data_IF_233989585213
#
_entry.id   IF_233989585213
#
_cell.length_a   1.000
_cell.length_b   1.000
_cell.length_c   1.000
_cell.angle_alpha   90.00
_cell.angle_beta   90.00
_cell.angle_gamma   90.00
#
_symmetry.space_group_name_H-M   'P 1'
#
loop_
_entity.id
_entity.type
_entity.pdbx_description
1 polymer ?
#
# COMPACT_ATOMS: atom_id res chain seq x y z
N UNK A 1 1.69 4.70 -21.91
CA UNK A 1 2.08 4.67 -20.21
C UNK A 1 3.76 4.83 -19.66
N UNK A 2 3.72 5.91 -19.07
CA UNK A 2 5.20 6.05 -18.51
C UNK A 2 5.20 6.21 -17.29
N UNK A 3 6.46 4.91 -16.58
CA UNK A 3 6.38 4.45 -15.28
C UNK A 3 7.53 4.80 -14.79
N UNK A 4 7.69 6.19 -13.45
CA UNK A 4 8.88 6.88 -13.03
C UNK A 4 8.84 6.13 -11.76
N UNK A 5 10.06 5.22 -11.69
CA UNK A 5 10.10 5.00 -10.57
C UNK A 5 12.03 5.01 -9.89
N UNK A 6 12.82 5.34 -8.74
CA UNK A 6 14.16 5.74 -8.25
C UNK A 6 14.25 4.18 -7.88
N UNK A 7 13.70 3.21 -7.78
CA UNK A 7 14.32 1.72 -7.59
C UNK A 7 15.03 2.05 -6.43
N UNK A 8 14.60 2.69 -5.45
CA UNK A 8 14.86 2.23 -3.58
C UNK A 8 14.58 1.31 -3.43
N UNK A 9 13.62 0.90 -3.75
CA UNK A 9 12.63 -0.11 -2.76
C UNK A 9 12.10 -1.12 -4.01
N UNK A 10 11.98 -0.55 -5.32
CA UNK A 10 11.24 -1.06 -6.26
C UNK A 10 12.74 -1.97 -7.13
N UNK A 11 11.51 -2.81 -8.20
CA UNK A 11 12.71 -3.90 -8.78
C UNK A 11 12.30 -3.79 -10.14
N UNK A 12 13.32 -3.70 -11.51
CA UNK A 12 12.71 -3.98 -12.72
C UNK A 12 12.20 -5.40 -12.83
N UNK A 13 12.51 -6.27 -12.47
CA UNK A 13 11.59 -7.38 -12.65
C UNK A 13 10.45 -7.43 -12.06
N UNK A 14 10.08 -6.43 -11.57
CA UNK A 14 8.39 -6.59 -11.45
C UNK A 14 7.38 -5.88 -12.92
N UNK A 15 8.68 -5.25 -13.79
CA UNK A 15 7.78 -4.96 -15.00
C UNK A 15 8.86 -5.29 -16.25
N UNK A 16 9.46 -6.44 -16.06
CA UNK A 16 10.17 -7.00 -17.11
C UNK A 16 9.61 -7.03 -18.65
N UNK A 17 8.20 -7.70 -18.36
CA UNK A 17 7.39 -8.13 -19.20
C UNK A 17 6.84 -6.86 -20.29
N UNK A 18 7.24 -6.06 -20.15
CA UNK A 18 6.57 -4.60 -20.37
C UNK A 18 7.30 -4.01 -21.07
N UNK A 19 8.74 -4.13 -21.02
CA UNK A 19 9.70 -4.05 -21.94
C UNK A 19 9.73 -4.15 -23.22
N UNK A 20 9.66 -3.18 -24.31
CA UNK A 20 9.69 -3.09 -25.68
C UNK A 20 7.97 -3.77 -26.24
N UNK A 21 7.35 -3.17 -25.34
CA UNK A 21 5.76 -3.11 -25.87
C UNK A 21 5.47 -1.46 -26.20
N UNK A 22 4.87 -1.64 -27.32
CA UNK A 22 4.70 -0.76 -27.77
C UNK A 22 3.71 -0.03 -26.59
N UNK A 23 4.03 1.49 -26.60
CA UNK A 23 3.31 2.85 -25.66
C UNK A 23 4.04 2.30 -24.26
N UNK A 24 4.68 2.03 -23.62
CA UNK A 24 5.17 1.58 -22.44
C UNK A 24 6.67 2.15 -22.56
N UNK A 25 7.19 3.24 -21.05
CA UNK A 25 8.29 3.68 -20.84
C UNK A 25 8.54 3.66 -19.24
N UNK A 26 9.79 3.40 -19.30
CA UNK A 26 10.34 3.48 -18.09
C UNK A 26 11.29 4.47 -18.39
N UNK A 27 11.35 5.36 -16.90
CA UNK A 27 11.92 6.42 -16.24
C UNK A 27 12.90 6.09 -15.58
N UNK A 28 13.91 5.91 -14.98
CA UNK A 28 14.62 6.02 -13.97
C UNK A 28 14.64 7.40 -13.33
N UNK A 29 14.02 7.47 -12.22
CA UNK A 29 13.69 9.30 -11.61
C UNK A 29 13.26 9.60 -10.40
N UNK A 30 13.91 10.29 -9.59
CA UNK A 30 13.38 10.30 -8.40
C UNK A 30 12.14 11.64 -7.90
N UNK A 31 10.89 11.04 -7.68
CA UNK A 31 9.92 12.12 -8.02
C UNK A 31 9.94 13.18 -6.85
N UNK A 32 10.80 12.94 -5.98
CA UNK A 32 11.50 13.80 -4.86
C UNK A 32 11.85 15.25 -5.77
N UNK A 33 12.57 15.17 -6.90
CA UNK A 33 13.55 15.84 -7.91
C UNK A 33 12.07 16.32 -9.01
N UNK A 34 12.18 17.17 -10.04
CA UNK A 34 11.48 17.73 -10.49
C UNK A 34 10.98 16.87 -11.66
N UNK A 35 9.56 16.61 -11.82
CA UNK A 35 8.89 15.79 -12.82
C UNK A 35 8.49 16.36 -13.67
N UNK A 36 8.94 16.23 -14.99
CA UNK A 36 8.10 16.54 -16.32
C UNK A 36 8.34 15.35 -17.35
N UNK A 37 7.41 15.42 -18.11
CA UNK A 37 6.75 14.30 -19.06
C UNK A 37 6.35 14.86 -20.19
N UNK A 38 7.10 14.85 -21.95
CA UNK A 38 6.48 15.19 -22.86
C UNK A 38 5.08 14.63 -23.70
N UNK A 39 4.46 15.71 -24.32
CA UNK A 39 3.15 14.96 -24.63
C UNK A 39 2.13 15.49 -23.84
N UNK A 40 0.49 14.98 -24.10
CA UNK A 40 -0.27 14.59 -22.93
C UNK A 40 -0.28 13.75 -22.22
N UNK A 41 -1.29 14.67 -20.85
CA UNK A 41 -1.15 13.48 -20.27
C UNK A 41 -2.31 12.85 -19.13
N UNK A 42 -3.11 12.05 -20.01
CA UNK A 42 -4.40 12.32 -19.16
C UNK A 42 -4.72 11.71 -17.46
N UNK A 43 -3.58 11.08 -17.15
CA UNK A 43 -3.57 11.01 -15.31
C UNK A 43 -2.56 10.78 -14.99
N UNK A 44 -2.25 11.47 -13.91
CA UNK A 44 -0.24 11.17 -13.12
C UNK A 44 -1.33 10.15 -12.01
N UNK A 45 -0.59 8.70 -11.46
CA UNK A 45 -0.72 8.19 -10.42
C UNK A 45 0.44 8.04 -9.54
N UNK A 46 0.31 9.05 -8.24
CA UNK A 46 1.67 9.08 -7.80
C UNK A 46 1.30 7.85 -6.32
N UNK A 47 2.09 6.80 -6.53
CA UNK A 47 1.94 5.16 -6.35
C UNK A 47 3.05 5.30 -5.29
N UNK A 48 4.34 6.28 -5.83
CA UNK A 48 5.93 6.26 -5.42
C UNK A 48 5.61 6.25 -3.78
N UNK A 49 6.50 5.71 -3.03
CA UNK A 49 6.37 5.52 -1.67
C UNK A 49 7.09 3.82 -0.63
N UNK A 50 8.30 4.38 -0.16
CA UNK A 50 8.77 2.81 1.02
C UNK A 50 7.73 2.93 1.48
N UNK A 51 6.81 1.38 2.10
CA UNK A 51 5.63 1.42 2.59
C UNK A 51 5.90 0.55 3.39
N UNK A 52 7.25 -0.09 3.38
CA UNK A 52 7.42 -0.79 4.55
C UNK A 52 7.57 -0.99 5.88
N UNK A 53 7.38 -1.36 6.80
CA UNK A 53 7.82 -1.10 7.93
C UNK A 53 9.29 -0.88 8.25
N UNK A 54 9.80 -2.10 7.73
CA UNK A 54 11.44 -2.30 7.77
C UNK A 54 12.12 -1.42 7.19
N UNK A 55 11.85 -0.14 5.58
CA UNK A 55 12.30 0.99 5.49
C UNK A 55 12.15 2.15 6.17
N UNK A 56 11.18 1.96 7.17
CA UNK A 56 10.55 3.66 8.25
C UNK A 56 12.10 3.91 9.05
N UNK A 57 12.79 3.16 9.33
CA UNK A 57 14.07 3.23 9.81
C UNK A 57 15.79 3.62 9.19
N UNK A 58 15.50 2.53 8.52
CA UNK A 58 16.37 2.44 7.10
C UNK A 58 16.52 3.93 5.54
N UNK A 59 15.46 4.32 5.72
CA UNK A 59 15.11 5.63 4.71
C UNK A 59 14.34 6.48 5.43
N UNK A 60 14.02 7.19 6.60
CA UNK A 60 13.45 7.99 7.33
C UNK A 60 13.24 9.09 6.25
N UNK A 61 13.84 9.61 5.89
CA UNK A 61 14.57 11.20 5.47
C UNK A 61 13.92 11.29 3.98
N UNK A 62 14.14 10.27 3.05
CA UNK A 62 13.56 9.69 1.83
C UNK A 62 12.12 9.58 1.85
N UNK A 63 11.44 8.70 2.75
CA UNK A 63 10.26 9.01 2.72
C UNK A 63 9.33 10.05 3.47
N UNK A 64 9.97 10.67 3.74
CA UNK A 64 9.15 12.35 4.01
C UNK A 64 9.41 13.08 3.13
N UNK A 65 10.76 12.74 2.19
CA UNK A 65 10.91 13.24 1.12
C UNK A 65 9.66 13.18 0.03
N UNK A 66 9.42 11.91 -0.23
CA UNK A 66 8.33 11.64 -1.32
C UNK A 66 7.22 11.96 -1.02
N UNK A 67 7.08 11.60 0.42
CA UNK A 67 5.60 12.53 0.69
C UNK A 67 5.11 13.70 0.47
N UNK A 68 6.40 14.28 0.89
CA UNK A 68 6.43 16.45 0.73
C UNK A 68 6.53 16.57 -0.60
N UNK A 69 7.78 16.32 -0.95
CA UNK A 69 8.40 16.65 -2.44
C UNK A 69 7.89 16.06 -3.63
N UNK A 70 7.93 14.69 -3.47
CA UNK A 70 7.46 13.90 -4.50
C UNK A 70 5.77 14.18 -5.05
N UNK A 71 4.63 14.37 -3.80
CA UNK A 71 3.30 14.73 -3.69
C UNK A 71 3.38 16.11 -4.39
N UNK A 72 4.56 17.42 -4.25
CA UNK A 72 4.08 18.24 -5.08
C UNK A 72 4.63 18.69 -6.26
N UNK A 73 5.43 17.69 -6.56
CA UNK A 73 6.31 17.84 -7.73
C UNK A 73 4.73 16.73 -8.88
N UNK A 74 4.35 15.77 -8.45
CA UNK A 74 3.46 15.14 -9.48
C UNK A 74 2.22 16.05 -9.24
N UNK A 75 2.04 16.43 -8.44
CA UNK A 75 0.75 17.68 -8.29
C UNK A 75 1.09 18.61 -9.31
N UNK A 76 2.01 19.22 -9.78
CA UNK A 76 2.59 19.95 -10.33
C UNK A 76 2.36 19.62 -11.66
N UNK A 77 3.24 18.49 -12.21
CA UNK A 77 3.17 17.76 -13.63
C UNK A 77 1.33 17.80 -13.87
N UNK A 78 0.52 17.29 -13.02
CA UNK A 78 -0.77 17.20 -13.04
C UNK A 78 -1.57 18.17 -13.64
N UNK A 79 -1.59 19.37 -12.73
CA UNK A 79 -2.01 20.80 -13.15
C UNK A 79 -1.29 20.91 -14.32
N UNK A 80 -0.30 21.19 -14.64
CA UNK A 80 0.82 21.66 -15.67
C UNK A 80 -0.22 21.21 -17.30
N UNK A 81 -0.46 19.77 -17.07
CA UNK A 81 -0.77 19.32 -17.93
C UNK A 81 -2.68 18.77 -18.20
N UNK A 82 -2.97 19.43 -17.11
CA UNK A 82 -4.60 19.76 -16.52
C UNK A 82 -5.04 17.77 -16.69
N UNK A 83 -4.14 17.19 -16.10
CA UNK A 83 -4.18 15.60 -16.22
C UNK A 83 -5.00 15.18 -14.80
N UNK A 84 -6.27 13.99 -14.51
CA UNK A 84 -6.46 13.99 -13.19
C UNK A 84 -5.66 13.13 -12.84
N UNK A 85 -5.38 13.33 -11.28
CA UNK A 85 -4.25 13.34 -9.80
C UNK A 85 -4.62 12.06 -9.25
N UNK A 86 -4.20 11.39 -8.94
CA UNK A 86 -4.55 9.73 -8.30
C UNK A 86 -3.16 9.71 -7.06
N UNK A 87 -3.57 9.74 -5.80
CA UNK A 87 -3.13 9.12 -4.47
C UNK A 87 -2.95 8.22 -4.06
N UNK A 88 -1.90 6.99 -3.95
CA UNK A 88 -1.92 6.49 -3.13
C UNK A 88 -1.77 6.67 -1.64
N UNK A 89 -2.90 6.89 -1.17
CA UNK A 89 -2.80 6.90 0.28
C UNK A 89 -2.95 5.26 1.20
N UNK A 90 -2.86 5.69 2.84
CA UNK A 90 -2.80 4.44 3.38
C UNK A 90 -3.73 4.75 4.39
N UNK A 91 -3.96 3.46 5.02
CA UNK A 91 -4.52 3.21 6.40
C UNK A 91 -3.59 3.48 7.70
N UNK A 92 -2.62 4.05 7.25
CA UNK A 92 -1.67 4.35 8.47
C UNK A 92 -2.25 5.79 8.63
N UNK A 93 -2.64 6.28 7.93
CA UNK A 93 -3.34 7.70 8.43
C UNK A 93 -3.98 7.94 9.41
N UNK A 94 -4.71 6.37 9.72
CA UNK A 94 -5.60 6.73 11.13
C UNK A 94 -5.04 6.31 12.30
N UNK A 95 -3.34 5.76 12.36
CA UNK A 95 -2.31 5.52 13.22
C UNK A 95 -3.24 4.33 13.76
N UNK A 96 -2.95 4.25 15.31
CA UNK A 96 -3.70 3.06 15.72
C UNK A 96 -5.34 4.07 16.71
N UNK A 97 -6.48 3.06 15.81
CA UNK A 97 -7.41 4.24 15.81
C UNK A 97 -8.23 3.53 16.84
N UNK A 98 -8.86 4.58 17.25
CA UNK A 98 -10.03 4.65 18.56
C UNK A 98 -11.64 4.20 17.74
N UNK A 99 -11.73 3.80 16.50
CA UNK A 99 -12.65 3.55 15.87
C UNK A 99 -12.59 2.47 15.19
N UNK A 100 -13.41 1.82 14.98
CA UNK A 100 -13.66 0.40 14.37
C UNK A 100 -14.40 -0.15 14.02
N UNK A 101 -14.94 -0.52 12.76
CA UNK A 101 -14.24 -0.30 11.51
C UNK A 101 -13.95 0.80 11.55
N UNK A 102 -12.75 1.28 10.30
CA UNK A 102 -12.67 2.77 10.16
C UNK A 102 -13.40 3.75 9.14
N UNK A 103 -14.07 4.70 8.87
CA UNK A 103 -14.69 5.09 8.12
C UNK A 103 -14.02 6.46 7.96
N UNK A 104 -13.90 6.89 6.58
CA UNK A 104 -13.16 8.05 5.80
C UNK A 104 -13.01 9.08 6.81
N UNK A 105 -14.48 9.27 7.48
CA UNK A 105 -14.09 10.57 8.18
C UNK A 105 -13.61 10.42 9.44
N UNK A 106 -13.34 9.46 10.04
CA UNK A 106 -12.56 9.57 11.36
C UNK A 106 -10.76 10.25 10.67
N UNK A 107 -10.21 11.07 11.48
CA UNK A 107 -9.20 12.04 11.04
C UNK A 107 -8.05 11.35 11.73
N UNK A 108 -7.96 10.00 12.34
CA UNK A 108 -7.13 9.49 13.07
C UNK A 108 -6.55 9.64 14.59
N UNK A 109 -5.67 8.64 15.01
CA UNK A 109 -4.86 8.90 16.39
C UNK A 109 -3.87 8.75 15.81
N UNK A 110 -2.51 9.39 15.17
CA UNK A 110 -1.38 9.32 14.79
C UNK A 110 -0.41 9.92 15.72
N UNK A 111 0.91 9.22 16.11
CA UNK A 111 2.13 9.75 16.80
C UNK A 111 2.82 10.53 15.89
N UNK A 112 2.70 11.64 15.99
CA UNK A 112 3.92 12.22 14.98
C UNK A 112 5.13 12.37 15.59
N UNK A 113 5.84 12.16 16.21
CA UNK A 113 6.93 12.09 16.44
C UNK A 113 7.39 10.78 16.95
N UNK A 114 6.74 9.59 16.41
CA UNK A 114 6.84 8.23 17.22
C UNK A 114 7.72 7.84 15.89
N UNK A 115 8.21 6.35 15.91
CA UNK A 115 8.88 5.44 14.87
C UNK A 115 8.16 5.45 13.43
N UNK A 116 6.94 5.52 13.65
CA UNK A 116 6.15 5.42 12.39
C UNK A 116 5.30 6.49 12.13
N UNK A 117 5.72 8.07 12.63
CA UNK A 117 5.60 8.91 12.28
C UNK A 117 6.11 9.71 10.71
N UNK A 118 7.24 8.93 10.56
CA UNK A 118 7.62 9.28 9.08
C UNK A 118 6.95 8.42 8.00
N UNK A 119 6.49 8.11 8.12
CA UNK A 119 5.05 7.16 7.03
C UNK A 119 4.28 7.89 7.06
N UNK A 120 3.37 8.07 8.25
CA UNK A 120 2.32 8.49 8.58
C UNK A 120 1.58 9.66 8.12
N UNK A 121 2.68 10.76 8.45
CA UNK A 121 2.48 12.18 8.26
C UNK A 121 2.81 12.41 7.09
N UNK A 122 3.64 11.50 6.55
CA UNK A 122 4.03 12.00 5.36
C UNK A 122 2.73 11.73 3.97
N UNK A 123 1.82 10.55 4.41
CA UNK A 123 0.59 10.19 3.60
C UNK A 123 -0.46 11.27 4.18
N UNK A 124 -0.62 11.73 5.48
CA UNK A 124 -1.62 12.79 5.93
C UNK A 124 -0.91 13.72 5.42
N UNK A 125 -0.07 14.59 5.03
CA UNK A 125 0.75 15.77 4.53
C UNK A 125 0.29 15.40 2.72
N UNK A 126 0.54 14.52 2.11
CA UNK A 126 0.40 13.74 0.89
C UNK A 126 -1.90 14.16 0.63
N UNK A 127 -2.18 13.61 1.54
CA UNK A 127 -3.99 14.46 1.27
C UNK A 127 -3.93 15.72 1.99
N UNK A 128 -3.46 16.54 2.18
CA UNK A 128 -3.73 17.56 2.73
C UNK A 128 -2.94 18.83 1.69
N UNK A 129 -2.30 18.13 0.79
CA UNK A 129 -1.45 18.93 -0.45
C UNK A 129 -2.47 18.24 -1.61
N UNK A 130 -2.68 17.35 -1.98
CA UNK A 130 -3.68 17.06 -2.94
C UNK A 130 -5.30 17.79 -2.82
N UNK A 131 -5.62 17.70 -1.69
CA UNK A 131 -6.76 18.49 -1.20
C UNK A 131 -7.14 20.18 -1.28
N UNK A 132 -5.72 20.85 -1.39
CA UNK A 132 -5.33 21.83 -1.37
C UNK A 132 -5.47 22.25 -2.89
N UNK A 133 -4.74 21.34 -3.64
CA UNK A 133 -4.67 21.24 -5.25
C UNK A 133 -6.01 21.61 -5.77
N UNK A 134 -6.37 20.56 -5.30
CA UNK A 134 -8.34 20.65 -5.59
C UNK A 134 -9.07 21.62 -5.69
N UNK A 135 -8.98 22.20 -4.44
CA UNK A 135 -10.01 23.54 -3.76
C UNK A 135 -9.17 24.17 -4.78
N UNK A 136 -7.98 25.07 -4.29
CA UNK A 136 -7.51 26.16 -4.72
C UNK A 136 -7.23 26.02 -6.45
N UNK A 137 -6.58 25.39 -7.25
CA UNK A 137 -6.29 25.01 -8.71
C UNK A 137 -7.28 24.16 -9.06
N UNK A 138 -8.45 23.22 -8.67
CA UNK A 138 -9.28 22.82 -9.52
C UNK A 138 -8.92 21.39 -10.13
N UNK A 139 -7.64 21.02 -9.64
CA UNK A 139 -7.20 19.73 -9.93
C UNK A 139 -7.98 18.51 -9.80
N UNK A 140 -8.61 17.86 -11.12
CA UNK A 140 -9.49 16.67 -10.58
C UNK A 140 -8.34 15.53 -9.61
N UNK A 141 -9.14 15.01 -8.46
CA UNK A 141 -8.28 14.30 -7.94
C UNK A 141 -8.97 13.08 -7.05
N UNK A 142 -8.44 11.86 -7.40
CA UNK A 142 -8.72 10.48 -6.31
C UNK A 142 -7.40 10.49 -5.72
N UNK A 143 -8.15 9.98 -4.41
CA UNK A 143 -7.47 9.48 -3.13
C UNK A 143 -7.71 8.28 -2.80
N UNK A 144 -7.43 7.23 -2.67
CA UNK A 144 -7.17 5.38 -2.18
C UNK A 144 -6.47 5.53 -0.79
N UNK A 145 -7.47 5.10 0.13
CA UNK A 145 -6.66 4.49 1.56
C UNK A 145 -6.32 3.61 1.38
N UNK A 146 -5.10 2.88 1.00
CA UNK A 146 -4.76 0.96 1.14
C UNK A 146 -4.77 0.37 2.28
N UNK A 147 -5.43 -0.51 2.40
CA UNK A 147 -5.49 -0.90 3.35
C UNK A 147 -4.02 -2.56 3.17
N UNK A 148 -4.07 -3.17 4.07
CA UNK A 148 -2.65 -4.12 3.86
C UNK A 148 -3.11 -4.68 2.70
N UNK A 149 -2.61 -4.46 2.07
CA UNK A 149 -1.81 -5.51 0.31
C UNK A 149 -1.32 -5.99 0.39
N UNK A 150 -1.82 -7.31 0.05
CA UNK A 150 -0.27 -8.72 -0.45
C UNK A 150 -0.60 -9.34 -2.12
N UNK A 151 0.32 -9.90 -2.16
CA UNK A 151 0.23 -10.49 -3.87
C UNK A 151 1.47 -10.66 -4.57
N UNK A 152 1.38 -11.46 -5.25
CA UNK A 152 2.58 -11.81 -6.61
C UNK A 152 3.52 -10.07 -6.68
N UNK A 153 4.62 -10.61 -7.01
CA UNK A 153 5.82 -9.23 -6.96
C UNK A 153 5.93 -8.48 -5.83
N UNK A 154 5.33 -8.87 -4.72
CA UNK A 154 5.61 -8.00 -2.95
C UNK A 154 7.35 -8.55 -3.26
N UNK A 155 8.19 -7.81 -2.44
CA UNK A 155 9.30 -8.09 -2.09
C UNK A 155 9.18 -9.11 -0.84
N UNK A 156 10.73 -10.07 -0.77
CA UNK A 156 10.32 -11.29 0.05
C UNK A 156 10.92 -11.13 1.47
N UNK A 157 11.43 -9.48 1.30
CA UNK A 157 12.48 -8.90 2.72
C UNK A 157 11.35 -7.99 2.99
N UNK A 158 10.18 -7.51 2.57
CA UNK A 158 9.40 -6.67 2.47
C UNK A 158 9.10 -6.29 3.94
N UNK A 159 9.00 -7.25 5.21
CA UNK A 159 8.75 -7.03 6.56
C UNK A 159 7.52 -7.21 6.97
N UNK A 160 6.65 -7.34 6.01
CA UNK A 160 4.63 -7.15 6.69
C UNK A 160 4.86 -8.77 6.60
N UNK A 161 3.66 -8.94 7.75
CA UNK A 161 3.30 -10.25 8.20
C UNK A 161 3.37 -11.18 6.98
N UNK A 162 2.27 -10.89 6.19
CA UNK A 162 2.42 -12.00 5.23
C UNK A 162 3.16 -12.24 4.15
N UNK A 163 4.24 -11.51 3.82
CA UNK A 163 5.33 -11.74 3.16
C UNK A 163 6.32 -12.73 3.86
N UNK A 164 6.49 -12.51 5.44
CA UNK A 164 7.73 -12.60 6.45
C UNK A 164 6.94 -13.92 6.33
N UNK A 165 6.08 -14.37 6.63
CA UNK A 165 5.40 -15.50 7.12
C UNK A 165 5.28 -16.65 6.44
N UNK A 166 5.15 -16.07 4.36
CA UNK A 166 4.88 -17.10 3.46
C UNK A 166 6.56 -17.52 3.12
N UNK A 167 7.72 -16.17 3.38
CA UNK A 167 9.25 -16.68 3.15
C UNK A 167 9.78 -17.72 4.32
N UNK A 168 9.08 -16.90 5.73
CA UNK A 168 9.52 -18.21 6.48
C UNK A 168 9.35 -19.45 6.51
N UNK A 169 7.52 -19.97 6.10
CA UNK A 169 7.03 -21.21 5.77
C UNK A 169 7.82 -21.64 4.66
N UNK A 170 8.31 -20.74 3.51
CA UNK A 170 8.59 -21.92 1.97
C UNK A 170 10.31 -22.13 2.42
N UNK A 171 10.79 -21.52 3.65
CA UNK A 171 12.37 -21.88 4.27
C UNK A 171 12.37 -22.90 4.99
N UNK A 172 11.29 -23.55 5.43
CA UNK A 172 11.43 -24.11 6.30
C UNK A 172 12.16 -23.21 7.69
N UNK A 173 11.87 -22.13 8.02
CA UNK A 173 12.01 -21.37 8.89
C UNK A 173 11.07 -21.27 9.85
N UNK A 174 11.48 -20.48 11.89
CA UNK A 174 10.55 -20.46 12.34
C UNK A 174 9.79 -19.11 11.79
N UNK A 175 8.16 -19.32 11.53
CA UNK A 175 7.30 -18.16 11.68
C UNK A 175 6.99 -17.66 12.97
N UNK A 176 7.47 -16.13 12.54
CA UNK A 176 8.00 -15.04 13.89
C UNK A 176 6.44 -14.40 14.13
N UNK A 177 5.59 -14.14 14.82
CA UNK A 177 4.67 -13.91 15.71
C UNK A 177 5.36 -12.61 16.75
N UNK A 178 5.09 -11.05 16.32
CA UNK A 178 5.32 -10.34 17.49
C UNK A 178 4.05 -9.96 18.20
N UNK A 179 4.48 -10.07 19.28
CA UNK A 179 3.62 -10.62 20.61
C UNK A 179 2.87 -11.66 20.60
N UNK A 180 1.50 -11.99 21.17
CA UNK A 180 0.63 -12.96 21.22
C UNK A 180 -0.05 -13.43 20.63
N UNK A 181 0.48 -12.15 18.90
CA UNK A 181 -0.81 -12.61 17.84
C UNK A 181 -2.39 -12.66 17.61
N UNK A 182 -2.63 -11.50 18.58
CA UNK A 182 -4.30 -11.50 19.05
C UNK A 182 -4.30 -10.06 18.37
N UNK A 183 -3.67 -9.60 17.94
CA UNK A 183 -4.19 -8.27 16.94
C UNK A 183 -4.69 -8.59 15.83
N UNK A 184 -5.10 -7.84 15.30
CA UNK A 184 -6.07 -8.72 13.83
C UNK A 184 -6.08 -7.51 13.10
N UNK A 185 -5.94 -7.83 11.97
CA UNK A 185 -5.80 -7.15 10.78
C UNK A 185 -6.68 -8.00 9.31
N UNK A 186 -7.04 -7.33 8.48
CA UNK A 186 -7.58 -7.14 7.54
C UNK A 186 -6.63 -7.24 6.23
N UNK A 187 -6.92 -8.48 5.44
CA UNK A 187 -5.72 -8.53 3.93
C UNK A 187 -6.87 -8.48 2.92
N UNK A 188 -6.42 -7.79 1.54
CA UNK A 188 -6.85 -7.73 0.54
C UNK A 188 -5.52 -8.17 -0.68
N UNK A 189 -5.87 -8.95 -1.16
CA UNK A 189 -5.32 -9.96 -2.66
C UNK A 189 -5.03 -8.36 -3.83
N UNK A 190 -3.94 -8.18 -4.01
CA UNK A 190 -3.52 -7.49 -5.17
C UNK A 190 -4.47 -7.25 -6.22
N UNK A 191 -4.97 -8.13 -6.97
CA UNK A 191 -5.91 -7.68 -7.98
C UNK A 191 -7.44 -7.10 -7.39
N UNK A 192 -7.69 -7.77 -6.79
CA UNK A 192 -9.00 -7.03 -5.52
C UNK A 192 -8.85 -5.26 -5.33
N UNK A 193 -7.30 -5.37 -4.98
CA UNK A 193 -6.80 -3.67 -4.72
C UNK A 193 -6.64 -2.78 -6.38
N UNK A 194 -6.62 -3.48 -7.12
CA UNK A 194 -6.16 -2.70 -8.42
C UNK A 194 -7.39 -2.55 -8.94
N UNK A 195 -8.21 -3.57 -8.61
CA UNK A 195 -10.15 -3.39 -9.59
C UNK A 195 -10.48 -2.25 -8.47
N UNK A 196 -10.23 -2.38 -7.31
CA UNK A 196 -11.04 -0.35 -6.40
C UNK A 196 -9.81 0.22 -6.92
N UNK A 197 -8.49 0.35 -7.49
CA UNK A 197 -8.14 1.59 -8.42
C UNK A 197 -8.84 2.61 -9.07
N UNK A 198 -8.92 1.36 -9.93
CA UNK A 198 -9.36 1.55 -11.48
C UNK A 198 -11.04 2.15 -11.44
N UNK A 199 -12.09 1.27 -10.06
CA UNK A 199 -13.44 1.61 -10.19
C UNK A 199 -13.33 3.38 -9.39
N UNK A 200 -12.57 3.27 -8.70
CA UNK A 200 -12.25 4.96 -7.99
C UNK A 200 -11.83 5.86 -9.10
N UNK A 201 -10.76 5.49 -9.96
CA UNK A 201 -9.95 6.65 -10.98
C UNK A 201 -11.27 6.82 -12.00
N UNK A 202 -12.39 6.29 -12.91
CA UNK A 202 -13.58 6.29 -13.52
C UNK A 202 -14.16 6.97 -12.59
N UNK A 203 -14.63 6.77 -11.48
CA UNK A 203 -15.37 7.56 -10.93
C UNK A 203 -15.54 9.10 -10.91
N UNK A 204 -16.07 9.84 -10.05
CA UNK A 204 -16.35 11.76 -9.97
C UNK A 204 -15.71 11.81 -8.20
N UNK A 205 -15.93 10.61 -7.41
CA UNK A 205 -15.29 10.64 -5.96
C UNK A 205 -14.45 11.88 -5.72
N UNK A 206 -13.88 12.81 -5.17
CA UNK A 206 -12.94 13.39 -5.11
C UNK A 206 -12.31 13.63 -3.78
N UNK A 207 -12.82 13.19 -2.88
CA UNK A 207 -12.69 12.83 -1.34
C UNK A 207 -12.18 11.00 -1.01
N UNK A 208 -11.03 10.77 0.13
CA UNK A 208 -10.70 9.77 -0.07
C UNK A 208 -11.47 8.60 -0.04
N UNK A 209 -11.52 7.81 -0.35
CA UNK A 209 -12.30 6.32 -0.37
C UNK A 209 -11.07 4.86 0.31
N UNK A 210 -11.79 3.66 1.05
CA UNK A 210 -11.35 2.80 1.64
C UNK A 210 -10.90 2.01 0.68
N UNK A 211 -10.35 1.26 -0.21
CA UNK A 211 -9.66 0.26 -0.59
C UNK A 211 -9.21 -1.13 -0.17
N UNK A 212 -9.84 -1.94 0.48
CA UNK A 212 -9.62 -2.75 1.09
C UNK A 212 -10.02 -4.17 1.34
N UNK A 213 -9.85 -4.83 2.45
CA UNK A 213 -10.86 -6.27 2.61
C UNK A 213 -11.77 -5.97 4.49
N UNK A 214 -12.44 -6.75 4.25
CA UNK A 214 -13.29 -6.05 5.62
C UNK A 214 -13.64 -7.52 6.75
N UNK A 215 -13.01 -9.02 5.84
CA UNK A 215 -12.41 -10.21 6.86
C UNK A 215 -11.69 -9.57 7.69
N UNK A 216 -11.58 -9.88 9.04
CA UNK A 216 -10.24 -9.34 9.60
C UNK A 216 -9.92 -10.73 10.39
N UNK A 217 -9.01 -11.27 10.28
CA UNK A 217 -7.89 -12.58 11.15
C UNK A 217 -6.70 -11.74 11.80
N UNK A 218 -6.72 -12.42 12.83
CA UNK A 218 -5.36 -12.52 14.07
C UNK A 218 -4.60 -12.85 13.39
N UNK A 219 -3.22 -12.13 13.78
CA UNK A 219 -2.01 -12.13 13.26
C UNK A 219 -1.82 -14.18 13.47
N UNK A 220 -2.45 -14.52 14.87
CA UNK A 220 -2.30 -16.38 14.97
C UNK A 220 -2.75 -17.17 14.00
N UNK A 221 -3.92 -16.74 13.30
CA UNK A 221 -4.64 -16.97 12.31
C UNK A 221 -4.09 -17.10 11.16
N UNK A 222 -3.62 -16.19 10.55
CA UNK A 222 -2.88 -15.92 9.35
C UNK A 222 -1.49 -16.69 9.44
N UNK A 223 -1.09 -17.12 11.05
CA UNK A 223 0.29 -17.81 10.34
C UNK A 223 -0.29 -19.50 10.40
N UNK A 224 -0.79 -19.52 11.26
CA UNK A 224 -1.60 -20.73 10.84
C UNK A 224 -2.12 -21.63 9.24
N UNK A 225 -2.75 -20.38 9.09
CA UNK A 225 -3.30 -20.45 7.61
C UNK A 225 -2.01 -20.50 6.89
N UNK A 226 -0.55 -19.73 6.68
CA UNK A 226 0.28 -19.81 5.87
C UNK A 226 1.05 -21.19 6.16
N UNK A 227 0.50 -21.91 7.27
CA UNK A 227 1.42 -23.37 7.74
C UNK A 227 0.72 -24.21 7.05
N UNK A 228 -0.65 -24.02 7.11
CA UNK A 228 -1.61 -25.59 5.94
C UNK A 228 -1.94 -25.01 4.77
N UNK A 229 -1.67 -23.89 3.62
CA UNK A 229 -1.12 -23.29 2.64
C UNK A 229 -0.05 -24.09 2.22
N UNK A 230 0.97 -24.00 3.08
CA UNK A 230 2.55 -24.06 2.23
C UNK A 230 2.74 -25.46 2.98
N UNK A 231 2.18 -26.11 3.65
CA UNK A 231 2.37 -27.45 3.95
C UNK A 231 3.88 -27.36 4.56
N UNK A 232 3.77 -26.33 5.19
CA UNK A 232 5.57 -26.62 6.16
C UNK A 232 5.40 -26.75 7.80
N UNK A 233 6.27 -27.60 7.89
CA UNK A 233 6.53 -27.70 9.03
C UNK A 233 7.29 -26.75 10.33
N UNK A 234 7.60 -25.66 9.73
CA UNK A 234 7.76 -24.52 10.58
C UNK A 234 7.04 -24.16 11.87
N UNK A 235 8.21 -23.87 12.43
CA UNK A 235 7.62 -23.53 14.36
C UNK A 235 6.82 -21.83 14.28
N UNK A 236 6.13 -21.69 14.89
CA UNK A 236 5.31 -20.24 15.39
C UNK A 236 6.42 -19.98 16.91
N UNK A 237 7.02 -18.73 16.47
CA UNK A 237 7.59 -18.53 17.90
C UNK A 237 7.21 -16.96 17.47
N UNK A 238 7.06 -16.61 19.40
CA UNK A 238 6.73 -15.01 19.79
C UNK A 238 7.88 -13.92 19.91
N UNK A 239 7.77 -13.22 19.60
CA UNK A 239 8.47 -11.68 19.75
C UNK A 239 8.26 -11.06 20.44
N UNK A 240 8.88 -10.13 20.92
CA UNK A 240 7.96 -8.49 21.61
C UNK A 240 7.67 -7.81 20.41
N UNK A 241 6.56 -7.01 20.93
CA UNK A 241 5.84 -6.54 19.82
C UNK A 241 6.27 -4.87 19.64
N UNK A 242 6.94 -4.55 18.44
CA UNK A 242 6.89 -3.35 18.41
C UNK A 242 6.26 -1.98 18.80
N UNK A 243 7.32 -1.09 18.65
CA UNK A 243 6.54 0.07 19.32
C UNK A 243 5.64 0.71 18.32
N UNK A 244 4.08 1.39 18.55
CA UNK A 244 3.16 1.88 18.02
C UNK A 244 2.61 1.04 16.87
N UNK A 245 2.94 -0.57 17.07
CA UNK A 245 2.47 -0.74 16.10
C UNK A 245 0.50 -1.14 16.92
N UNK A 246 -0.18 -0.74 15.46
CA UNK A 246 -1.72 -0.82 15.73
C UNK A 246 -2.24 -2.49 16.50
N UNK A 247 -3.36 -1.94 17.42
CA UNK A 247 -3.98 -3.25 17.80
C UNK A 247 -4.83 -3.75 16.55
N UNK A 248 -5.87 -3.18 15.82
CA UNK A 248 -6.92 -3.53 14.92
C UNK A 248 -6.71 -2.20 14.10
N UNK A 249 -6.96 -3.32 12.73
CA UNK A 249 -6.88 -2.14 11.55
C UNK A 249 -8.08 -3.03 10.51
N UNK A 250 -9.28 -2.37 9.97
CA UNK A 250 -10.31 -2.99 9.41
C UNK A 250 -10.95 -1.67 8.27
N UNK A 251 -11.27 -1.83 7.30
CA UNK A 251 -11.79 -0.56 6.43
C UNK A 251 -13.33 -0.72 6.97
N UNK A 252 -13.91 0.13 6.98
CA UNK A 252 -15.29 0.82 6.72
C UNK A 252 -15.40 0.67 5.17
N UNK A 253 -16.10 -0.11 4.35
CA UNK A 253 -15.94 -0.10 3.10
C UNK A 253 -17.68 0.40 2.52
N UNK A 254 -18.69 0.86 3.16
CA UNK A 254 -19.94 1.33 3.10
C UNK A 254 -19.73 2.30 1.49
N UNK A 255 -18.76 3.19 1.68
CA UNK A 255 -18.39 4.33 0.68
C UNK A 255 -17.91 3.70 -0.28
N UNK A 256 -16.99 2.53 -0.56
CA UNK A 256 -16.56 1.83 -2.11
C UNK A 256 -17.61 1.00 -2.43
N UNK A 257 -18.95 0.55 -1.53
CA UNK A 257 -19.85 -0.26 -2.08
C UNK A 257 -20.57 0.54 -3.00
N UNK A 258 -21.14 1.95 -1.74
CA UNK A 258 -21.65 2.69 -2.49
C UNK A 258 -21.59 3.36 -3.98
N UNK A 259 -20.72 4.27 -3.55
CA UNK A 259 -20.40 5.15 -5.05
C UNK A 259 -19.06 4.67 -5.79
N UNK A 260 -18.61 3.43 -5.38
CA UNK A 260 -17.75 2.67 -6.59
C UNK A 260 -18.57 1.53 -7.33
N UNK A 261 -19.48 1.14 -6.88
CA UNK A 261 -20.13 -0.55 -6.63
C UNK A 261 -18.71 -1.33 -6.52
N UNK A 262 -18.23 -1.32 -6.16
CA UNK A 262 -16.94 -2.54 -5.39
C UNK A 262 -16.67 -2.72 -4.07
N UNK A 263 -16.43 -4.47 -4.45
CA UNK A 263 -15.86 -5.01 -2.84
C UNK A 263 -14.97 -6.07 -3.55
N UNK A 264 -14.35 -6.23 -2.18
CA UNK A 264 -13.05 -7.58 -2.65
C UNK A 264 -14.30 -8.93 -2.94
N UNK A 265 -13.44 -9.26 -3.30
CA UNK A 265 -13.68 -10.98 -3.75
C UNK A 265 -13.21 -12.09 -3.69
N UNK A 266 -11.65 -11.94 -3.30
CA UNK A 266 -10.54 -13.06 -3.16
C UNK A 266 -10.64 -13.08 -2.04
N UNK A 267 -11.07 -14.59 -1.32
CA UNK A 267 -10.69 -14.88 0.04
C UNK A 267 -9.12 -14.96 0.58
N UNK A 268 -8.69 -14.60 1.72
CA UNK A 268 -7.47 -15.00 2.31
C UNK A 268 -6.77 -16.09 1.93
N UNK A 269 -7.20 -17.14 1.86
CA UNK A 269 -6.72 -18.62 1.22
C UNK A 269 -6.31 -18.68 -0.24
N UNK A 270 -7.06 -18.12 -0.85
CA UNK A 270 -7.14 -18.32 -2.11
C UNK A 270 -5.48 -17.18 -2.84
N UNK A 271 -5.98 -16.11 -2.10
CA UNK A 271 -4.72 -14.69 -1.93
C UNK A 271 -3.21 -15.59 -1.41
N UNK A 272 -3.46 -15.89 -0.66
CA UNK A 272 -2.40 -17.07 -0.17
C UNK A 272 -1.27 -17.79 -1.15
N UNK A 273 -1.99 -18.55 -1.34
CA UNK A 273 -1.67 -20.07 -2.59
C UNK A 273 -1.31 -19.23 -3.47
N UNK A 274 -2.20 -18.67 -4.20
CA UNK A 274 -1.76 -17.66 -5.51
C UNK A 274 -0.26 -17.21 -5.36
N UNK A 275 -0.30 -16.59 -4.05
CA UNK A 275 1.35 -15.56 -3.25
C UNK A 275 2.52 -16.87 -3.18
N UNK A 276 2.01 -17.65 -2.53
CA UNK A 276 3.08 -19.01 -2.13
C UNK A 276 3.37 -19.39 -2.75
N UNK A 277 2.61 -19.58 -4.68
CA UNK A 277 3.53 -19.82 -5.73
C UNK A 277 4.54 -19.04 -6.54
N UNK A 278 4.17 -18.21 -6.36
CA UNK A 278 4.83 -17.21 -7.36
C UNK A 278 6.33 -16.79 -5.94
N UNK A 279 6.50 -16.81 -4.93
CA UNK A 279 7.77 -17.11 -4.39
C UNK A 279 8.20 -18.43 -4.22
N UNK A 280 7.57 -19.26 -4.01
CA UNK A 280 8.19 -20.64 -4.57
C UNK A 280 9.08 -20.35 -5.68
N UNK A 281 8.47 -20.19 -6.91
CA UNK A 281 9.40 -19.50 -8.26
C UNK A 281 10.54 -18.65 -7.76
N UNK A 282 10.74 -18.10 -6.92
CA UNK A 282 11.52 -16.69 -6.59
C UNK A 282 12.90 -16.89 -5.58
N UNK A 283 11.91 -18.09 -4.12
CA UNK A 283 13.33 -18.06 -3.08
C UNK A 283 13.31 -19.06 -2.85
N UNK A 284 13.20 -20.53 -3.71
CA UNK A 284 13.27 -21.92 -3.78
C UNK A 284 14.39 -22.34 -5.08
#
# INVERSE_FOLDING_TARGET
MIAIDNLVTGSVANIDDLFGRRGFTFVEHDVSNHVWVPGDVDVVMHLASPASPADFERIPIQILKVGGLGTHNTLGLALAKNARYFLASTSEVYGDPLVHPQPEEYWGNVNPIGPRGVYDEAKRYAEAMTMAYHRHHGVDVRIVRIFNTYGPRMRPDDGRAVSNFLVQALRGEPITIFGDGSQTRSFTYVDDEIRGFLALLDSDVTTPVNIGNDNEFTIAQLAELVVDVTGSLSEIVHRPLPEDDPMQRRPDLTKARTLLGWEPTIQLREGLERTAEYFTSRIV
#
